data_IF_242712077898
#
_entry.id   IF_242712077898
#
_cell.length_a   1.000
_cell.length_b   1.000
_cell.length_c   1.000
_cell.angle_alpha   90.00
_cell.angle_beta   90.00
_cell.angle_gamma   90.00
#
_symmetry.space_group_name_H-M   'P 1'
#
loop_
_entity.id
_entity.type
_entity.pdbx_description
1 polymer ?
#
# COMPACT_ATOMS: atom_id res chain seq x y z
N UNK A 1 -17.59 -12.28 11.69
CA UNK A 1 -16.59 -11.53 10.90
C UNK A 1 -16.85 -10.11 11.06
N UNK A 2 -15.92 -9.17 10.60
CA UNK A 2 -15.91 -7.73 10.76
C UNK A 2 -16.49 -7.30 9.70
N UNK A 3 -17.70 -6.62 9.46
CA UNK A 3 -18.60 -6.21 8.34
C UNK A 3 -17.79 -4.80 8.11
N UNK A 4 -17.51 -4.94 6.91
CA UNK A 4 -17.71 -3.77 5.89
C UNK A 4 -16.07 -2.95 6.33
N UNK A 5 -15.37 -3.91 6.79
CA UNK A 5 -13.72 -3.52 7.08
C UNK A 5 -12.84 -3.67 6.17
N UNK A 6 -12.63 -2.57 5.20
CA UNK A 6 -11.79 -1.95 4.64
C UNK A 6 -9.90 -2.23 4.59
N UNK A 7 -9.20 -2.31 3.99
CA UNK A 7 -8.06 -1.81 4.21
C UNK A 7 -7.54 -3.36 5.36
N UNK A 8 -6.13 -4.11 5.00
CA UNK A 8 -5.56 -5.16 6.07
C UNK A 8 -5.08 -4.58 6.85
N UNK A 9 -4.69 -4.96 8.40
CA UNK A 9 -3.71 -4.52 9.28
C UNK A 9 -1.87 -4.97 9.47
N UNK A 10 -2.02 -6.31 8.12
CA UNK A 10 -0.42 -6.77 8.06
C UNK A 10 0.26 -6.88 9.23
N UNK A 11 -0.53 -7.16 10.67
CA UNK A 11 0.24 -7.25 11.72
C UNK A 11 1.22 -5.91 12.26
N UNK A 12 0.80 -4.59 11.85
CA UNK A 12 1.42 -3.55 12.32
C UNK A 12 0.90 -2.45 12.24
N UNK A 13 1.40 -1.78 13.24
CA UNK A 13 0.88 -0.52 14.00
C UNK A 13 0.14 0.11 12.66
N UNK A 14 -0.89 1.77 13.06
CA UNK A 14 -1.12 2.59 11.81
C UNK A 14 0.59 3.64 11.57
N UNK A 15 1.14 3.92 12.32
CA UNK A 15 2.21 4.62 11.36
C UNK A 15 3.16 3.30 10.86
N UNK A 16 3.44 2.11 11.24
CA UNK A 16 4.45 1.66 10.53
C UNK A 16 3.52 0.96 9.10
N UNK A 17 1.83 0.95 8.81
CA UNK A 17 1.23 0.60 7.34
C UNK A 17 1.85 1.94 7.02
N UNK A 18 1.62 3.07 7.33
CA UNK A 18 1.79 4.70 6.59
C UNK A 18 3.45 4.69 5.66
N UNK A 19 3.82 4.81 6.98
CA UNK A 19 5.50 4.09 6.76
C UNK A 19 5.70 3.52 5.47
N UNK A 20 5.14 2.07 5.43
CA UNK A 20 5.40 0.75 4.71
C UNK A 20 5.11 1.26 3.33
N UNK A 21 3.52 1.84 3.32
CA UNK A 21 3.08 2.09 1.99
C UNK A 21 3.71 2.94 1.16
N UNK A 22 4.42 4.57 2.38
CA UNK A 22 5.35 5.58 1.39
C UNK A 22 6.19 4.76 0.67
N UNK A 23 6.85 3.95 1.62
CA UNK A 23 7.86 3.24 0.93
C UNK A 23 7.97 2.92 -0.57
N UNK A 24 6.56 1.84 -0.34
CA UNK A 24 6.95 0.65 -1.52
C UNK A 24 6.01 1.86 -2.60
N UNK A 25 5.50 2.92 -2.39
CA UNK A 25 4.92 3.78 -3.15
C UNK A 25 5.92 4.76 -3.94
N UNK A 26 7.05 4.69 -3.28
CA UNK A 26 8.10 5.54 -3.59
C UNK A 26 9.52 4.71 -4.32
N UNK A 27 9.14 3.52 -3.89
CA UNK A 27 9.92 2.51 -4.73
C UNK A 27 9.54 2.01 -6.29
N UNK A 28 8.18 2.04 -6.39
CA UNK A 28 7.61 1.46 -7.84
C UNK A 28 7.70 2.98 -8.15
N UNK A 29 7.25 3.82 -7.77
CA UNK A 29 7.54 5.12 -9.14
C UNK A 29 9.11 5.33 -9.45
N UNK A 30 10.12 4.91 -8.26
CA UNK A 30 11.39 5.60 -8.73
C UNK A 30 11.95 3.82 -9.73
N UNK A 31 11.39 2.93 -9.48
CA UNK A 31 11.77 1.44 -10.31
C UNK A 31 11.37 0.78 -11.40
N UNK A 32 10.06 1.64 -11.42
CA UNK A 32 8.56 1.33 -12.65
C UNK A 32 8.39 0.08 -12.15
N UNK A 33 8.89 -0.82 -11.35
CA UNK A 33 8.54 -2.15 -10.86
C UNK A 33 9.06 -2.79 -9.87
N UNK A 34 8.28 -3.20 -8.76
CA UNK A 34 8.17 -4.18 -7.62
C UNK A 34 7.56 -5.13 -7.65
N UNK A 35 8.46 -6.18 -6.90
CA UNK A 35 7.75 -7.46 -6.21
C UNK A 35 7.46 -7.47 -4.71
N UNK A 36 6.25 -7.83 -4.68
CA UNK A 36 5.62 -7.58 -3.23
C UNK A 36 4.55 -8.93 -3.01
N UNK A 37 4.11 -9.03 -1.88
CA UNK A 37 3.27 -10.23 -2.19
C UNK A 37 1.74 -9.65 -2.57
N UNK A 38 1.01 -10.10 -2.49
CA UNK A 38 -0.30 -9.95 -3.41
C UNK A 38 -1.45 -8.68 -2.64
N UNK A 39 -1.46 -9.15 -1.36
CA UNK A 39 -1.90 -8.21 -0.60
C UNK A 39 -1.93 -6.86 -0.56
N UNK A 40 -0.32 -7.02 -0.19
CA UNK A 40 0.29 -5.49 -0.47
C UNK A 40 0.06 -4.61 -1.83
N UNK A 41 0.31 -5.61 -2.69
CA UNK A 41 0.38 -5.08 -3.73
C UNK A 41 -1.39 -4.54 -4.21
N UNK A 42 -2.32 -5.49 -3.99
CA UNK A 42 -3.56 -4.86 -3.72
C UNK A 42 -4.35 -3.04 -3.08
N UNK A 43 -3.76 -3.30 -1.64
CA UNK A 43 -3.67 -2.38 -1.22
C UNK A 43 -2.88 -1.55 -1.47
N UNK A 44 -1.99 -1.10 -2.39
CA UNK A 44 -1.28 -0.48 -2.58
C UNK A 44 -1.72 0.93 -3.75
N UNK A 45 -2.24 0.10 -4.65
CA UNK A 45 -2.93 0.53 -5.86
C UNK A 45 -4.01 1.89 -5.68
N UNK A 46 -4.71 2.14 -4.91
CA UNK A 46 -5.77 2.91 -4.31
C UNK A 46 -4.97 4.45 -3.77
N UNK A 47 -3.48 3.85 -3.42
CA UNK A 47 -2.58 5.12 -2.92
C UNK A 47 -1.68 5.67 -4.76
N UNK A 48 -1.18 4.65 -4.88
CA UNK A 48 -0.50 5.03 -6.03
C UNK A 48 -0.98 5.58 -6.96
N UNK A 49 -2.88 5.10 -7.48
CA UNK A 49 -3.60 5.92 -8.76
C UNK A 49 -3.49 7.17 -8.05
N UNK A 50 -4.23 7.78 -6.59
CA UNK A 50 -4.06 8.65 -6.23
C UNK A 50 -2.99 9.82 -6.39
N UNK A 51 -2.34 9.38 -6.14
CA UNK A 51 -0.59 9.62 -6.43
C UNK A 51 -0.23 10.08 -7.93
N UNK A 52 -0.81 9.88 -8.70
CA UNK A 52 -0.16 9.73 -10.21
C UNK A 52 -1.70 10.88 -10.80
N UNK A 53 -2.54 10.89 -10.13
CA UNK A 53 -3.78 11.79 -10.28
C UNK A 53 -3.76 12.69 -9.67
N UNK A 54 -2.76 13.71 -9.20
CA UNK A 54 -2.69 14.94 -8.81
C UNK A 54 -2.01 15.85 -9.42
#
# INVERSE_FOLDING_TARGET
MRHNNRGRKFHRTAEHRKAMFMNLAGALIKHEQITTTLHKAKDLRPIVEKLVTL
#
